data_IF_484980324598
#
_entry.id   IF_484980324598
#
_cell.length_a   1.000
_cell.length_b   1.000
_cell.length_c   1.000
_cell.angle_alpha   90.00
_cell.angle_beta   90.00
_cell.angle_gamma   90.00
#
_symmetry.space_group_name_H-M   'P 1'
#
loop_
_entity.id
_entity.type
_entity.pdbx_description
1 polymer ?
#
# COMPACT_ATOMS: atom_id res chain seq x y z
N UNK A 1 -14.93 -6.34 -0.89
CA UNK A 1 -14.87 -5.04 -1.19
C UNK A 1 -13.09 -4.71 -1.10
N UNK A 2 -12.94 -4.13 -2.04
CA UNK A 2 -11.35 -4.14 -1.97
C UNK A 2 -11.18 -2.60 -0.86
N UNK A 3 -9.70 -3.13 -0.13
CA UNK A 3 -9.07 -1.99 0.95
C UNK A 3 -8.06 -1.93 0.22
N UNK A 4 -7.27 -0.08 0.46
CA UNK A 4 -6.60 0.16 0.18
C UNK A 4 -5.92 1.12 1.09
N UNK A 5 -4.83 1.40 1.42
CA UNK A 5 -4.04 1.93 2.66
C UNK A 5 -3.34 3.12 2.59
N UNK A 6 -3.25 4.21 2.26
CA UNK A 6 -2.91 5.51 2.43
C UNK A 6 -1.70 5.42 3.62
N UNK A 7 -0.62 5.19 2.99
CA UNK A 7 0.78 5.27 3.81
C UNK A 7 1.57 6.34 3.42
N UNK A 8 2.59 6.67 4.03
CA UNK A 8 3.87 7.59 3.68
C UNK A 8 4.16 8.46 5.10
N UNK A 9 5.38 9.02 5.05
CA UNK A 9 5.87 9.56 6.26
C UNK A 9 4.89 11.02 6.43
N UNK A 10 5.04 11.40 8.02
CA UNK A 10 4.48 12.24 8.62
C UNK A 10 4.50 13.67 7.54
N UNK A 11 3.34 14.76 7.38
CA UNK A 11 3.78 16.02 6.54
C UNK A 11 3.64 15.57 5.21
N UNK A 12 3.43 14.65 4.26
CA UNK A 12 3.38 14.38 3.21
C UNK A 12 1.97 14.44 2.47
N UNK A 13 0.64 15.01 3.06
CA UNK A 13 -0.59 15.12 2.65
C UNK A 13 -1.35 13.76 2.51
N UNK A 14 -1.26 12.84 3.37
CA UNK A 14 -2.07 11.60 3.52
C UNK A 14 -3.35 11.80 3.67
N UNK A 15 -3.67 12.53 5.20
CA UNK A 15 -4.94 13.40 5.41
C UNK A 15 -5.58 13.83 4.46
N UNK A 16 -5.04 14.53 3.77
CA UNK A 16 -5.22 15.59 2.82
C UNK A 16 -5.82 15.15 1.86
N UNK A 17 -5.30 13.88 1.31
CA UNK A 17 -5.94 13.28 -0.05
C UNK A 17 -7.01 12.34 0.02
N UNK A 18 -6.68 11.42 1.69
CA UNK A 18 -8.25 10.54 2.31
C UNK A 18 -9.31 11.76 2.24
N UNK A 19 -9.38 12.85 3.32
CA UNK A 19 -10.39 13.35 3.08
C UNK A 19 -10.80 14.58 1.62
N UNK A 20 -10.21 14.54 0.93
CA UNK A 20 -10.76 14.95 -0.77
C UNK A 20 -10.80 13.45 -0.86
N UNK A 21 -10.55 12.00 -1.47
CA UNK A 21 -11.20 11.32 -2.08
C UNK A 21 -12.79 11.12 -1.04
N UNK A 22 -12.85 11.26 -0.20
CA UNK A 22 -13.92 10.81 0.67
C UNK A 22 -15.08 11.97 1.07
N UNK A 23 -14.73 13.15 0.77
CA UNK A 23 -15.48 14.33 0.91
C UNK A 23 -16.27 14.51 -0.85
N UNK A 24 -15.19 14.08 -2.04
CA UNK A 24 -16.11 14.37 -3.09
C UNK A 24 -17.01 12.67 -3.20
N UNK A 25 -16.76 11.97 -2.53
CA UNK A 25 -17.53 10.37 -2.25
C UNK A 25 -18.75 10.91 -1.66
N UNK A 26 -19.17 12.07 -0.49
CA UNK A 26 -20.15 12.25 0.28
C UNK A 26 -20.86 13.17 -1.13
N UNK A 27 -20.28 13.85 -1.48
CA UNK A 27 -20.78 15.27 -3.13
C UNK A 27 -21.96 14.14 -3.39
N UNK A 28 -21.26 12.95 -4.28
CA UNK A 28 -21.95 12.02 -5.06
C UNK A 28 -22.78 11.18 -4.68
N UNK A 29 -22.58 10.84 -3.52
CA UNK A 29 -23.24 10.00 -2.27
C UNK A 29 -25.29 10.34 -1.81
N UNK A 30 -25.23 11.85 -1.56
CA UNK A 30 -26.51 12.57 -1.53
C UNK A 30 -27.95 11.75 -1.89
N UNK A 31 -27.52 11.10 -3.09
CA UNK A 31 -28.61 9.81 -3.51
C UNK A 31 -28.51 8.58 -2.65
N UNK A 32 -27.86 8.33 -2.08
CA UNK A 32 -27.65 6.92 -1.44
C UNK A 32 -27.68 6.90 0.47
N UNK A 33 -28.35 6.70 0.87
CA UNK A 33 -28.50 6.17 2.13
C UNK A 33 -27.58 5.08 2.58
N UNK A 34 -26.49 5.04 3.74
CA UNK A 34 -25.47 4.50 4.36
C UNK A 34 -23.89 4.54 3.89
N UNK A 35 -23.71 5.73 4.21
CA UNK A 35 -22.17 5.78 4.50
C UNK A 35 -21.70 5.65 5.92
N UNK A 36 -22.10 4.95 6.36
CA UNK A 36 -21.16 4.74 7.71
C UNK A 36 -19.84 4.76 7.92
N UNK A 37 -19.52 6.21 8.49
CA UNK A 37 -17.93 6.84 8.47
C UNK A 37 -17.34 6.34 9.99
N UNK A 38 -16.44 5.93 9.79
CA UNK A 38 -15.69 5.20 11.08
C UNK A 38 -14.46 6.33 10.81
N UNK A 39 -13.96 6.44 11.83
CA UNK A 39 -12.27 7.62 12.15
C UNK A 39 -11.77 7.01 11.49
N UNK A 40 -10.89 7.62 10.33
CA UNK A 40 -10.22 7.01 9.08
C UNK A 40 -10.15 6.23 8.33
N UNK A 41 -11.35 5.43 7.93
CA UNK A 41 -12.21 4.81 7.05
C UNK A 41 -12.62 5.85 6.11
N UNK A 42 -12.89 5.63 4.68
CA UNK A 42 -13.76 5.72 3.80
C UNK A 42 -14.01 5.24 2.38
N UNK A 43 -15.10 4.58 2.24
CA UNK A 43 -16.53 4.11 1.20
C UNK A 43 -15.99 4.81 -0.21
N UNK A 44 -15.44 4.85 -1.06
CA UNK A 44 -15.58 5.59 -2.27
C UNK A 44 -16.17 4.86 -3.64
N UNK A 45 -17.10 5.32 -4.35
CA UNK A 45 -17.36 4.76 -5.44
C UNK A 45 -16.43 4.44 -6.70
N UNK A 46 -16.68 3.76 -7.18
CA UNK A 46 -15.61 3.87 -8.58
C UNK A 46 -16.06 4.37 -9.51
N UNK A 47 -15.72 5.22 -10.31
CA UNK A 47 -16.50 6.09 -11.28
C UNK A 47 -15.94 4.60 -12.61
N UNK A 48 -16.60 4.65 -13.20
CA UNK A 48 -16.94 3.68 -15.02
C UNK A 48 -18.28 4.31 -15.61
N UNK A 49 -17.53 5.05 -16.49
CA UNK A 49 -19.00 5.32 -17.74
C UNK A 49 -19.35 3.84 -18.54
N UNK A 50 -18.70 2.98 -18.46
CA UNK A 50 -19.33 1.81 -19.30
C UNK A 50 -20.75 1.19 -18.41
N UNK A 51 -20.51 1.44 -16.91
CA UNK A 51 -21.37 0.74 -16.67
C UNK A 51 -22.59 1.44 -16.43
N UNK A 52 -22.95 2.87 -16.98
CA UNK A 52 -23.88 3.72 -17.67
C UNK A 52 -24.47 3.09 -18.96
N UNK A 53 -23.50 2.97 -20.07
CA UNK A 53 -23.62 2.50 -21.31
C UNK A 53 -23.83 1.10 -20.79
N UNK A 54 -24.09 0.36 -20.01
CA UNK A 54 -24.40 -1.29 -20.23
C UNK A 54 -25.79 -1.13 -19.13
N UNK A 55 -26.12 -0.01 -18.57
CA UNK A 55 -27.18 0.32 -17.56
C UNK A 55 -28.19 0.63 -18.95
N UNK A 56 -28.05 1.34 -19.67
CA UNK A 56 -28.69 2.08 -20.43
C UNK A 56 -29.34 0.80 -22.01
N UNK A 57 -28.32 0.26 -22.59
CA UNK A 57 -28.24 -0.74 -23.34
C UNK A 57 -29.32 -2.02 -22.56
N UNK A 58 -29.40 -2.45 -21.03
CA UNK A 58 -29.87 -3.53 -20.73
C UNK A 58 -31.28 -2.73 -19.91
N UNK A 59 -31.58 -1.44 -19.94
CA UNK A 59 -32.59 -0.71 -19.87
C UNK A 59 -32.48 -1.37 -18.09
N UNK A 60 -31.42 -1.32 -17.35
CA UNK A 60 -31.18 -1.67 -16.07
C UNK A 60 -32.13 -0.76 -14.90
N UNK A 61 -32.79 -1.27 -13.92
CA UNK A 61 -33.84 -0.20 -13.05
C UNK A 61 -32.66 0.28 -12.02
N UNK A 62 -31.30 -0.27 -12.28
CA UNK A 62 -30.73 0.05 -10.75
C UNK A 62 -29.43 0.10 -11.40
N UNK A 63 -28.58 0.89 -11.17
CA UNK A 63 -26.79 0.41 -11.36
C UNK A 63 -25.83 1.23 -10.13
N UNK A 64 -25.29 0.01 -9.92
CA UNK A 64 -24.39 -0.84 -8.21
C UNK A 64 -22.89 -0.34 -9.11
N UNK A 65 -22.04 0.44 -9.06
CA UNK A 65 -20.72 1.15 -8.87
C UNK A 65 -20.23 0.11 -7.87
N UNK A 66 -18.79 -0.52 -8.27
CA UNK A 66 -17.95 -0.95 -7.39
C UNK A 66 -17.34 0.42 -6.27
N UNK A 67 -16.94 -0.52 -4.99
CA UNK A 67 -16.77 0.35 -4.11
C UNK A 67 -15.19 -0.22 -3.59
N UNK A 68 -14.44 0.87 -2.86
CA UNK A 68 -13.39 0.70 -2.68
C UNK A 68 -13.07 1.67 -0.60
N UNK A 69 -12.92 0.77 -0.17
CA UNK A 69 -12.32 1.40 1.33
C UNK A 69 -11.20 1.80 1.26
N UNK A 70 -10.68 3.10 1.56
CA UNK A 70 -9.88 3.68 1.58
C UNK A 70 -9.51 4.14 3.41
N UNK A 71 -8.03 3.80 4.12
CA UNK A 71 -7.77 3.65 5.13
C UNK A 71 -6.32 4.67 5.29
N UNK A 72 -7.16 5.88 5.91
CA UNK A 72 -5.98 6.47 6.62
C UNK A 72 -5.10 6.16 7.61
N UNK A 73 -3.79 5.83 7.30
CA UNK A 73 -2.89 4.78 8.30
C UNK A 73 -1.66 6.09 8.52
N UNK A 74 -1.83 5.93 9.91
CA UNK A 74 -0.99 7.10 10.55
C UNK A 74 0.33 7.35 10.03
N UNK A 75 1.06 8.03 9.61
CA UNK A 75 2.46 8.31 9.25
C UNK A 75 3.33 6.94 9.89
N UNK A 76 4.44 6.83 9.41
CA UNK A 76 4.81 5.86 9.57
C UNK A 76 6.46 6.97 9.97
N UNK A 77 7.23 6.68 11.41
CA UNK A 77 8.52 6.91 11.72
C UNK A 77 9.67 5.86 11.71
N UNK A 78 10.57 6.33 11.27
CA UNK A 78 12.02 5.23 11.54
C UNK A 78 11.74 4.45 12.79
N UNK A 79 12.35 3.30 12.84
CA UNK A 79 11.90 2.38 13.64
C UNK A 79 10.96 1.42 14.21
N UNK A 80 9.54 1.95 13.47
CA UNK A 80 8.49 0.98 13.39
C UNK A 80 8.95 -0.40 13.58
N UNK A 81 9.60 -0.89 12.56
CA UNK A 81 9.21 -2.42 13.14
C UNK A 81 9.94 -3.08 14.09
N UNK A 82 10.93 -1.82 14.96
CA UNK A 82 11.64 -2.67 16.14
C UNK A 82 10.57 -2.97 17.54
N UNK A 83 9.20 -2.32 16.98
CA UNK A 83 8.34 -3.18 17.92
C UNK A 83 8.10 -2.00 19.10
N UNK A 84 8.23 -1.31 19.34
CA UNK A 84 7.35 -0.05 20.28
C UNK A 84 6.41 0.51 19.63
N UNK A 85 4.94 0.36 20.68
CA UNK A 85 4.12 1.57 20.70
C UNK A 85 3.22 1.69 18.97
N UNK A 86 3.17 2.69 18.63
CA UNK A 86 3.20 3.34 17.26
C UNK A 86 3.55 2.57 15.94
N UNK A 87 4.53 1.87 15.65
CA UNK A 87 4.96 0.76 14.77
C UNK A 87 3.91 -0.19 14.66
N UNK A 88 3.82 -1.04 16.17
CA UNK A 88 3.36 -2.26 15.07
C UNK A 88 1.47 -2.03 15.02
N UNK A 89 1.13 -0.33 15.52
CA UNK A 89 -0.19 -0.40 15.02
C UNK A 89 0.03 -0.18 13.37
N UNK A 90 0.53 0.36 12.96
CA UNK A 90 0.65 1.11 11.61
C UNK A 90 1.14 -0.62 10.83
N UNK A 91 2.00 -0.93 11.16
CA UNK A 91 2.25 -2.51 10.34
C UNK A 91 0.71 -3.11 10.30
N UNK A 92 -0.01 -3.43 11.75
CA UNK A 92 -1.06 -4.12 12.16
C UNK A 92 -2.62 -3.38 10.59
N UNK A 93 -2.44 -2.30 10.50
CA UNK A 93 -3.38 -1.37 9.88
C UNK A 93 -2.83 -1.56 8.36
N UNK A 94 -1.27 -1.79 7.74
CA UNK A 94 -1.70 -2.54 6.65
C UNK A 94 -1.02 -3.97 6.19
N UNK A 95 -1.01 -4.66 7.38
CA UNK A 95 -2.06 -6.18 7.38
C UNK A 95 -3.51 -6.50 7.04
N UNK A 96 -3.93 -5.45 7.13
CA UNK A 96 -5.73 -5.39 7.04
C UNK A 96 -5.94 -4.81 5.87
N UNK A 97 -5.40 -4.16 5.23
CA UNK A 97 -5.89 -3.43 3.09
C UNK A 97 -4.82 -4.52 2.67
N UNK A 98 -5.97 -4.40 1.24
CA UNK A 98 -5.45 -5.41 0.06
C UNK A 98 -4.33 -4.71 -0.71
N UNK A 99 -4.48 -3.47 -0.97
CA UNK A 99 -2.88 -2.69 -1.62
C UNK A 99 -2.75 -1.33 -1.06
N UNK A 100 -2.08 -1.25 -1.35
CA UNK A 100 -1.17 0.64 -0.90
C UNK A 100 -1.25 1.35 -1.30
N UNK A 101 -1.50 2.47 -1.27
CA UNK A 101 -1.34 3.85 -1.75
C UNK A 101 -0.09 5.00 -0.95
N UNK A 102 1.27 4.79 -1.81
CA UNK A 102 2.01 5.42 -0.76
C UNK A 102 2.23 6.83 -1.71
N UNK A 103 1.46 7.75 -0.43
CA UNK A 103 1.85 9.62 -0.81
C UNK A 103 3.22 9.52 -0.27
N UNK A 104 4.19 10.49 -1.37
CA UNK A 104 5.16 10.71 -1.39
C UNK A 104 5.15 12.39 -1.83
N UNK A 105 5.81 12.85 -1.26
CA UNK A 105 5.99 14.49 -1.02
C UNK A 105 7.20 14.99 -2.04
N UNK A 106 6.44 15.76 -3.00
CA UNK A 106 7.32 16.00 -4.16
C UNK A 106 7.38 17.74 -4.60
N UNK A 107 7.24 18.46 -3.47
CA UNK A 107 7.07 19.96 -3.48
C UNK A 107 8.37 20.53 -2.22
N UNK A 108 9.14 21.45 -2.32
CA UNK A 108 9.00 22.30 -1.10
C UNK A 108 8.71 23.29 -0.76
N UNK A 109 8.22 23.51 0.10
CA UNK A 109 7.48 24.27 1.23
C UNK A 109 8.26 24.36 2.53
N UNK A 110 8.48 25.46 2.73
CA UNK A 110 9.32 26.30 4.22
C UNK A 110 8.44 26.71 5.46
N UNK A 111 7.26 26.36 5.16
CA UNK A 111 5.88 26.18 6.32
C UNK A 111 6.00 24.82 6.95
N UNK A 112 6.01 23.56 5.97
CA UNK A 112 5.60 22.79 5.64
C UNK A 112 7.19 21.70 6.65
N UNK A 113 7.81 21.20 7.84
CA UNK A 113 8.16 20.80 8.38
C UNK A 113 8.26 19.28 7.58
N UNK A 114 9.66 19.31 6.63
CA UNK A 114 10.05 17.45 6.26
C UNK A 114 10.69 16.73 8.06
N UNK A 115 10.90 15.71 8.09
CA UNK A 115 10.77 14.66 8.97
C UNK A 115 12.40 14.58 8.80
N UNK A 116 13.14 14.45 7.69
CA UNK A 116 14.62 14.35 7.46
C UNK A 116 15.18 16.03 6.95
N UNK A 117 14.27 16.73 7.20
CA UNK A 117 14.71 18.23 7.26
C UNK A 117 15.16 19.03 5.38
N UNK A 118 15.29 17.64 4.87
CA UNK A 118 15.11 17.70 2.96
C UNK A 118 14.27 16.76 2.51
N UNK A 119 13.65 17.51 1.77
CA UNK A 119 12.46 16.43 0.37
C UNK A 119 13.44 15.92 -0.28
N UNK A 120 13.64 14.23 0.03
CA UNK A 120 13.99 13.33 -0.71
C UNK A 120 12.72 12.12 -1.39
N UNK A 121 12.08 12.46 -2.23
CA UNK A 121 11.41 11.27 -2.49
C UNK A 121 11.94 9.62 -2.35
N UNK A 122 12.39 9.78 -3.13
CA UNK A 122 13.42 8.49 -3.17
C UNK A 122 13.39 7.63 -1.62
N UNK A 123 14.39 8.48 -0.85
CA UNK A 123 14.40 8.14 0.38
C UNK A 123 13.59 8.23 1.36
N UNK A 124 12.10 9.00 1.25
CA UNK A 124 10.89 9.10 1.60
C UNK A 124 10.52 7.79 1.39
N UNK A 125 10.63 6.36 0.20
CA UNK A 125 9.98 5.35 -0.32
C UNK A 125 10.80 4.56 0.40
N UNK A 126 12.32 4.79 0.24
CA UNK A 126 12.89 3.59 0.79
C UNK A 126 12.87 3.37 2.33
N UNK A 127 12.73 4.60 3.15
CA UNK A 127 12.42 4.11 4.44
C UNK A 127 11.21 3.44 4.56
N UNK A 128 10.12 3.59 4.30
CA UNK A 128 8.67 3.01 4.34
C UNK A 128 9.01 1.15 3.99
N UNK A 129 9.81 0.97 2.96
CA UNK A 129 10.14 -0.17 2.19
C UNK A 129 11.32 -1.11 2.91
N UNK A 130 12.03 -0.46 3.94
CA UNK A 130 12.99 -0.76 4.43
C UNK A 130 11.91 -1.30 5.73
N UNK A 131 11.16 -1.08 6.34
CA UNK A 131 10.24 -0.95 8.02
C UNK A 131 9.33 -2.01 7.17
N UNK A 132 8.86 -2.16 6.25
CA UNK A 132 7.62 -3.31 5.48
C UNK A 132 9.08 -4.87 5.77
N UNK A 133 9.78 -4.45 4.61
CA UNK A 133 11.25 -5.45 4.87
C UNK A 133 11.19 -6.06 6.13
N UNK A 134 11.80 -5.62 7.03
CA UNK A 134 12.31 -5.92 8.37
C UNK A 134 11.19 -6.63 9.08
N UNK A 135 9.95 -6.04 8.69
CA UNK A 135 8.68 -6.82 9.21
C UNK A 135 8.27 -8.20 8.63
N UNK A 136 8.42 -8.00 7.36
CA UNK A 136 8.23 -9.79 7.06
C UNK A 136 9.43 -10.63 6.95
N UNK A 137 10.57 -9.89 7.09
CA UNK A 137 12.18 -11.01 7.59
C UNK A 137 11.52 -11.32 9.08
N UNK A 138 11.08 -10.83 10.14
CA UNK A 138 10.50 -10.87 11.33
C UNK A 138 10.17 -11.90 11.46
N UNK A 139 8.70 -12.21 9.94
CA UNK A 139 7.23 -13.24 10.31
C UNK A 139 8.12 -14.15 9.23
N UNK A 140 8.68 -14.10 8.65
CA UNK A 140 9.46 -15.21 8.08
C UNK A 140 10.30 -15.91 8.88
N UNK A 141 11.23 -15.45 9.70
CA UNK A 141 12.19 -16.35 10.80
C UNK A 141 10.87 -16.82 11.50
N UNK A 142 10.25 -16.49 12.38
CA UNK A 142 9.36 -16.94 13.34
C UNK A 142 8.54 -18.06 12.75
N UNK A 143 8.06 -17.79 11.51
CA UNK A 143 7.20 -19.09 10.31
C UNK A 143 8.70 -20.21 10.34
N UNK A 144 9.52 -19.92 9.43
CA UNK A 144 10.88 -20.88 9.71
C UNK A 144 11.14 -21.73 10.70
N UNK A 145 10.86 -20.97 12.06
CA UNK A 145 11.09 -21.66 13.53
C UNK A 145 10.46 -22.63 13.57
N UNK A 146 8.63 -22.11 13.16
CA UNK A 146 7.66 -22.69 13.88
C UNK A 146 7.28 -24.35 13.21
N UNK A 147 7.79 -24.55 11.71
CA UNK A 147 7.77 -25.22 10.62
C UNK A 147 9.01 -26.26 10.53
N UNK A 148 10.22 -25.92 11.69
CA UNK A 148 11.19 -26.25 11.50
C UNK A 148 11.41 -28.11 11.58
N UNK A 149 10.37 -28.16 12.64
CA UNK A 149 10.33 -29.89 12.92
C UNK A 149 9.74 -30.48 12.11
N UNK A 150 8.55 -30.07 11.35
CA UNK A 150 7.77 -30.52 10.20
C UNK A 150 8.39 -30.61 9.08
N UNK A 151 9.33 -29.66 8.59
CA UNK A 151 10.32 -30.28 7.23
C UNK A 151 10.80 -31.46 7.07
N UNK A 152 10.80 -32.38 7.91
CA UNK A 152 11.58 -33.71 7.99
C UNK A 152 10.86 -34.37 7.48
N UNK A 153 9.24 -33.84 7.94
CA UNK A 153 7.96 -35.28 7.80
C UNK A 153 6.92 -34.75 7.20
N UNK A 154 7.02 -33.45 6.40
CA UNK A 154 5.57 -33.34 5.66
C UNK A 154 6.66 -32.23 4.69
N UNK A 155 5.75 -33.07 3.31
CA UNK A 155 6.52 -32.29 2.00
C UNK A 155 6.30 -30.65 1.68
N UNK A 156 5.23 -30.46 2.30
CA UNK A 156 4.34 -28.84 1.80
C UNK A 156 5.60 -28.77 3.24
N UNK A 157 5.22 -28.81 4.26
CA UNK A 157 6.70 -27.89 4.89
C UNK A 157 7.91 -27.45 4.07
N UNK A 158 8.73 -28.46 3.98
CA UNK A 158 9.85 -28.65 3.22
C UNK A 158 9.73 -27.65 1.90
N UNK A 159 8.90 -27.59 1.09
CA UNK A 159 8.41 -27.04 -0.05
C UNK A 159 8.14 -25.25 0.48
N UNK A 160 7.32 -25.34 1.59
CA UNK A 160 7.27 -23.74 2.23
C UNK A 160 8.62 -23.33 2.69
N UNK A 161 9.01 -23.84 3.42
CA UNK A 161 10.80 -23.70 3.99
C UNK A 161 12.13 -23.58 2.55
N UNK A 162 11.79 -24.35 1.70
CA UNK A 162 12.61 -23.80 0.53
C UNK A 162 12.21 -22.24 -0.11
N UNK A 163 10.81 -21.98 0.10
CA UNK A 163 10.34 -20.70 -0.50
C UNK A 163 10.93 -20.16 0.29
N UNK A 164 10.09 -19.99 1.76
CA UNK A 164 11.35 -18.74 3.01
C UNK A 164 12.32 -18.34 2.47
N UNK A 165 12.78 -19.56 2.47
CA UNK A 165 14.83 -19.32 2.63
C UNK A 165 15.01 -18.41 0.80
N UNK A 166 14.69 -18.54 -0.05
CA UNK A 166 14.68 -17.78 -1.41
C UNK A 166 13.64 -16.73 -1.02
N UNK A 167 12.94 -16.53 -0.15
CA UNK A 167 12.36 -14.83 -0.13
C UNK A 167 13.35 -14.17 0.92
N UNK A 168 13.37 -15.23 2.16
CA UNK A 168 14.73 -14.50 3.36
C UNK A 168 16.06 -13.62 2.15
N UNK A 169 16.33 -14.24 1.62
CA UNK A 169 17.67 -13.59 0.67
C UNK A 169 17.55 -12.55 0.06
N UNK A 170 16.18 -12.49 -0.60
CA UNK A 170 15.83 -10.89 -1.56
C UNK A 170 15.37 -9.93 -0.55
N UNK A 171 14.60 -10.61 0.75
CA UNK A 171 14.14 -9.35 1.73
C UNK A 171 15.41 -8.60 2.54
N UNK A 172 16.73 -9.55 2.90
CA UNK A 172 18.15 -8.97 3.07
C UNK A 172 18.77 -8.19 2.52
N UNK A 173 18.60 -8.76 1.12
CA UNK A 173 18.94 -7.14 0.43
C UNK A 173 18.01 -5.90 0.00
N UNK A 174 16.88 -5.75 0.47
CA UNK A 174 15.73 -4.88 0.26
C UNK A 174 14.50 -5.09 -0.83
N UNK A 175 15.20 -6.09 -1.29
CA UNK A 175 13.63 -6.86 -2.70
C UNK A 175 12.24 -7.32 -1.78
N UNK A 176 11.63 -6.55 -2.14
CA UNK A 176 10.01 -6.26 -2.14
C UNK A 176 9.56 -7.96 -2.63
N UNK A 177 8.90 -8.33 -1.90
CA UNK A 177 8.23 -9.79 -2.62
C UNK A 177 7.52 -9.85 -3.45
N UNK A 178 6.66 -9.01 -3.60
CA UNK A 178 6.17 -8.58 -4.84
C UNK A 178 7.12 -8.07 -6.14
N UNK A 179 8.31 -7.56 -6.31
CA UNK A 179 9.14 -7.74 -7.23
C UNK A 179 10.00 -8.99 -7.28
N UNK A 180 9.49 -10.15 -6.72
CA UNK A 180 10.00 -11.49 -6.93
C UNK A 180 9.49 -12.37 -7.74
N UNK A 181 9.41 -13.07 -8.93
CA UNK A 181 9.08 -14.06 -9.85
C UNK A 181 8.81 -15.38 -9.20
N UNK A 182 7.75 -15.42 -9.42
CA UNK A 182 7.14 -17.10 -8.29
C UNK A 182 6.04 -17.73 -9.35
N UNK A 183 5.91 -19.10 -8.78
CA UNK A 183 5.01 -19.88 -9.27
C UNK A 183 3.84 -19.55 -8.91
N UNK A 184 2.70 -19.95 -9.81
CA UNK A 184 1.27 -20.55 -9.36
C UNK A 184 1.05 -20.81 -7.58
N UNK A 185 1.96 -21.76 -7.70
CA UNK A 185 2.08 -22.26 -6.56
C UNK A 185 3.01 -21.79 -5.04
N UNK A 186 3.62 -20.97 -5.37
CA UNK A 186 4.32 -20.21 -4.28
C UNK A 186 3.72 -19.32 -3.87
N UNK A 187 2.87 -18.39 -4.72
CA UNK A 187 1.85 -17.10 -4.64
C UNK A 187 1.10 -17.58 -4.07
N UNK A 188 0.15 -18.88 -3.82
CA UNK A 188 -0.57 -18.95 -2.98
C UNK A 188 -0.08 -19.23 -1.39
N UNK A 189 0.98 -19.57 -1.27
CA UNK A 189 1.47 -19.90 0.20
C UNK A 189 2.09 -18.27 0.33
N UNK A 190 2.16 -17.70 -0.31
CA UNK A 190 2.47 -16.55 0.08
C UNK A 190 1.46 -15.27 0.56
N UNK A 191 0.41 -15.78 -0.08
CA UNK A 191 -1.06 -14.98 0.17
C UNK A 191 -1.21 -15.28 1.36
N UNK A 192 -0.95 -16.59 1.63
CA UNK A 192 -2.16 -17.06 3.26
C UNK A 192 -0.71 -16.63 4.09
N UNK A 193 0.61 -16.57 3.91
CA UNK A 193 1.45 -15.58 4.92
C UNK A 193 1.35 -14.41 4.97
N UNK A 194 0.93 -13.61 4.28
CA UNK A 194 0.14 -12.59 4.28
C UNK A 194 1.30 -11.58 4.66
N UNK A 195 2.74 -11.40 3.58
CA UNK A 195 3.51 -10.39 4.14
C UNK A 195 3.14 -9.14 3.34
N UNK A 196 3.49 -8.37 4.03
CA UNK A 196 3.38 -6.99 4.06
C UNK A 196 4.14 -6.37 2.02
N UNK A 197 5.44 -6.66 1.58
CA UNK A 197 5.98 -6.55 0.90
C UNK A 197 5.21 -7.03 -0.46
N UNK A 198 4.21 -8.07 -0.24
CA UNK A 198 3.80 -8.86 -1.22
C UNK A 198 2.49 -8.03 -1.42
N UNK A 199 1.85 -7.20 -1.13
CA UNK A 199 1.10 -6.26 -1.16
C UNK A 199 1.43 -5.06 -2.88
N UNK A 200 -0.06 -5.56 -3.92
CA UNK A 200 0.03 -4.63 -4.69
C UNK A 200 0.40 -2.75 -4.32
N UNK A 201 1.16 -2.03 -4.72
CA UNK A 201 1.96 -0.71 -4.26
C UNK A 201 1.37 0.16 -5.56
N UNK A 202 0.55 1.43 -4.83
CA UNK A 202 0.94 2.89 -6.06
C UNK A 202 1.34 4.11 -5.43
N UNK A 203 2.60 4.77 -6.17
CA UNK A 203 3.19 5.94 -5.55
C UNK A 203 1.78 7.06 -6.27
N UNK A 204 1.38 7.66 -5.28
CA UNK A 204 0.98 9.38 -5.22
C UNK A 204 1.90 10.20 -4.63
N UNK A 205 2.22 10.62 -6.20
CA UNK A 205 3.38 12.21 -5.93
C UNK A 205 2.55 13.08 -5.38
N UNK A 206 2.37 13.73 -4.40
CA UNK A 206 2.56 15.29 -4.05
C UNK A 206 3.12 16.29 -4.63
N UNK A 207 2.36 17.24 -5.64
CA UNK A 207 2.90 18.09 -6.45
C UNK A 207 1.89 19.20 -5.65
N UNK A 208 2.80 20.40 -5.87
CA UNK A 208 2.38 22.19 -6.10
C UNK A 208 1.39 22.56 -7.16
N UNK A 209 0.38 23.16 -6.99
CA UNK A 209 -0.38 23.43 -7.78
C UNK A 209 -0.11 23.28 -9.39
N UNK A 210 1.47 24.11 -9.19
CA UNK A 210 1.97 24.84 -10.39
C UNK A 210 2.46 23.63 -11.21
N UNK A 211 2.89 22.70 -10.56
CA UNK A 211 3.65 21.35 -10.81
C UNK A 211 2.51 20.25 -11.51
N UNK A 212 1.20 20.40 -11.62
CA UNK A 212 0.29 19.31 -11.90
C UNK A 212 0.17 18.51 -13.06
N UNK A 213 0.14 19.90 -13.55
CA UNK A 213 0.25 19.75 -15.66
C UNK A 213 1.52 18.95 -16.33
N UNK A 214 2.38 19.57 -15.43
CA UNK A 214 4.19 19.13 -16.44
C UNK A 214 4.38 18.25 -15.18
N UNK A 215 4.41 17.76 -14.27
CA UNK A 215 5.02 17.52 -13.15
C UNK A 215 6.49 18.24 -12.88
N UNK A 216 7.53 17.63 -11.80
CA UNK A 216 8.73 18.35 -11.72
C UNK A 216 9.64 16.77 -11.46
N UNK A 217 10.95 17.57 -11.09
CA UNK A 217 12.47 16.49 -11.07
C UNK A 217 12.04 15.34 -10.12
N UNK A 218 11.21 16.09 -9.01
CA UNK A 218 10.70 14.68 -7.72
C UNK A 218 9.78 13.70 -8.70
N UNK A 219 8.58 13.77 -8.96
CA UNK A 219 7.50 13.08 -9.34
C UNK A 219 8.10 12.87 -10.72
N UNK A 220 9.04 12.85 -11.46
CA UNK A 220 9.65 12.38 -12.70
C UNK A 220 11.14 11.12 -11.72
N UNK A 221 11.56 11.19 -10.81
CA UNK A 221 12.40 10.67 -10.54
C UNK A 221 11.23 8.90 -9.80
N UNK A 222 9.91 9.68 -8.99
CA UNK A 222 9.48 8.83 -8.40
C UNK A 222 9.01 7.76 -9.77
N UNK A 223 8.70 8.45 -10.63
CA UNK A 223 7.44 7.56 -12.19
C UNK A 223 9.00 6.64 -12.55
N UNK A 224 10.36 6.82 -12.70
CA UNK A 224 11.35 6.43 -12.85
C UNK A 224 11.16 4.91 -12.28
N UNK A 225 11.78 5.28 -10.57
CA UNK A 225 11.43 4.10 -9.51
C UNK A 225 10.53 3.23 -9.37
N UNK A 226 9.11 3.95 -9.75
CA UNK A 226 7.75 3.02 -10.06
C UNK A 226 8.03 2.48 -11.20
N UNK A 227 8.30 2.60 -12.21
CA UNK A 227 8.80 1.83 -13.84
C UNK A 227 9.79 0.65 -13.51
N UNK A 228 10.77 0.95 -13.07
CA UNK A 228 11.66 -0.16 -12.48
C UNK A 228 11.43 -1.00 -11.77
N UNK A 229 9.81 -1.02 -10.98
CA UNK A 229 9.38 -1.84 -10.08
C UNK A 229 8.23 -2.38 -10.63
N UNK A 230 7.74 -2.33 -12.06
CA UNK A 230 6.42 -2.60 -12.34
C UNK A 230 5.81 -2.17 -11.67
N UNK A 231 5.74 -0.88 -10.70
CA UNK A 231 4.27 -0.63 -10.31
C UNK A 231 3.60 0.67 -11.04
N UNK A 232 2.48 1.16 -10.09
CA UNK A 232 2.35 2.65 -10.98
C UNK A 232 2.40 3.84 -10.35
N UNK A 233 2.53 4.84 -10.67
CA UNK A 233 3.13 6.31 -10.18
C UNK A 233 1.86 7.23 -10.82
#
# INVERSE_FOLDING_TARGET
MLKAGIVGLPNVGKSTLFNALVENAKAQAENFPFCTIEPNKGIVSVPDQRLQELGDLSSSQNIIPTKIEFVDIAGLVKGASKGEGLGNKFLSNIREVDAIVHVVRCFEDSEVIHVSGKVDPLDDIEIINLELNLADLSQLQKRRERIKKQVKTSKEAAKEDILLEKIEEKLEKGISVRSISLSEEENLIIKQLGFLTAKPIIYATNLNENDLAEGNDFSSKVQSFASNENTEC
#
